data_IF_845882360315
#
_entry.id   IF_845882360315
#
_cell.length_a   1.000
_cell.length_b   1.000
_cell.length_c   1.000
_cell.angle_alpha   90.00
_cell.angle_beta   90.00
_cell.angle_gamma   90.00
#
_symmetry.space_group_name_H-M   'P 1'
#
loop_
_entity.id
_entity.type
_entity.pdbx_description
1 polymer ?
#
# COMPACT_ATOMS: atom_id res chain seq x y z
N UNK A 1 -50.69 -25.08 6.94
CA UNK A 1 -50.62 -23.45 7.20
C UNK A 1 -49.06 -23.44 7.59
N UNK A 2 -48.78 -22.84 6.13
CA UNK A 2 -46.87 -23.01 7.16
C UNK A 2 -46.67 -21.80 7.45
N UNK A 3 -45.84 -21.52 8.72
CA UNK A 3 -45.14 -20.51 9.64
C UNK A 3 -44.43 -19.98 8.86
N UNK A 4 -44.15 -18.88 8.08
CA UNK A 4 -43.32 -18.34 6.99
C UNK A 4 -42.05 -17.86 8.46
N UNK A 5 -41.16 -17.65 9.19
CA UNK A 5 -40.54 -17.06 10.27
C UNK A 5 -39.60 -16.86 9.61
N UNK A 6 -39.64 -15.47 8.75
CA UNK A 6 -38.13 -14.80 7.62
C UNK A 6 -36.99 -14.28 8.95
N UNK A 7 -36.54 -15.14 9.16
CA UNK A 7 -35.19 -14.49 9.99
C UNK A 7 -34.05 -13.92 9.38
N UNK A 8 -34.51 -12.37 9.06
CA UNK A 8 -33.49 -11.70 8.50
C UNK A 8 -32.79 -10.80 9.28
N UNK A 9 -31.66 -10.98 9.25
CA UNK A 9 -31.04 -9.84 9.97
C UNK A 9 -30.54 -8.96 9.35
N UNK A 10 -31.21 -7.68 9.30
CA UNK A 10 -30.52 -6.47 8.61
C UNK A 10 -29.13 -6.24 9.01
N UNK A 11 -28.19 -6.20 8.54
CA UNK A 11 -26.33 -5.69 8.75
C UNK A 11 -26.83 -4.31 8.70
N UNK A 12 -26.78 -3.31 10.06
CA UNK A 12 -26.71 -1.85 9.74
C UNK A 12 -25.52 -1.51 9.73
N UNK A 13 -25.84 -0.38 8.44
CA UNK A 13 -24.40 -0.14 7.38
C UNK A 13 -23.84 0.83 8.88
N UNK A 14 -22.25 0.73 8.79
CA UNK A 14 -21.34 0.88 9.82
C UNK A 14 -21.32 2.51 9.38
N UNK A 15 -21.21 3.35 10.58
CA UNK A 15 -21.05 4.50 10.29
C UNK A 15 -19.73 4.58 10.28
N UNK A 16 -19.91 5.92 9.09
CA UNK A 16 -18.47 6.22 8.05
C UNK A 16 -17.64 7.09 9.66
N UNK A 17 -16.65 6.65 9.84
CA UNK A 17 -15.62 7.23 11.42
C UNK A 17 -15.01 8.46 10.19
N UNK A 18 -15.26 9.44 10.46
CA UNK A 18 -14.41 11.18 10.42
C UNK A 18 -13.15 10.53 10.63
N UNK A 19 -12.27 9.80 9.65
CA UNK A 19 -10.78 9.78 9.85
C UNK A 19 -10.30 11.01 9.49
N UNK A 20 -9.15 11.71 10.28
CA UNK A 20 -8.36 12.73 9.43
C UNK A 20 -7.32 12.45 8.72
N UNK A 21 -7.19 13.13 7.82
CA UNK A 21 -6.40 12.62 6.67
C UNK A 21 -5.56 12.20 7.37
N UNK A 22 -5.23 11.03 7.12
CA UNK A 22 -4.02 10.18 7.31
C UNK A 22 -2.87 10.44 6.63
N UNK A 23 -1.11 10.13 6.89
CA UNK A 23 -0.53 10.69 6.19
C UNK A 23 0.24 9.14 5.27
N UNK A 24 1.03 8.87 4.22
CA UNK A 24 0.87 8.22 3.04
C UNK A 24 1.16 6.94 3.95
N UNK A 25 2.18 6.85 4.75
CA UNK A 25 3.06 5.98 5.34
C UNK A 25 1.80 5.13 6.28
N UNK A 26 1.06 6.24 7.23
CA UNK A 26 -0.36 5.24 7.77
C UNK A 26 -1.12 4.61 7.41
N UNK A 27 -1.38 5.25 5.91
CA UNK A 27 -2.44 4.40 5.01
C UNK A 27 -1.48 2.92 4.79
N UNK A 28 -0.27 2.97 4.25
CA UNK A 28 0.15 2.26 3.42
C UNK A 28 0.62 0.92 4.68
N UNK A 29 0.95 1.67 6.02
CA UNK A 29 0.90 0.15 7.30
C UNK A 29 -0.02 -0.07 7.78
N UNK A 30 -1.27 0.99 7.60
CA UNK A 30 -2.46 -0.04 7.96
C UNK A 30 -3.40 -0.70 7.28
N UNK A 31 -2.83 -0.49 5.64
CA UNK A 31 -3.45 -1.58 4.99
C UNK A 31 -3.16 -2.44 4.36
N UNK A 32 -1.54 -2.58 4.64
CA UNK A 32 -0.24 -3.19 4.05
C UNK A 32 0.14 -3.12 2.54
N UNK A 33 -1.02 -2.64 1.65
CA UNK A 33 -0.34 -1.89 0.33
C UNK A 33 -1.43 -0.64 -0.12
N UNK A 34 -1.38 -0.08 -0.90
CA UNK A 34 -1.70 1.02 -1.73
C UNK A 34 -1.41 1.29 -2.64
N UNK A 35 -2.69 1.15 -3.80
CA UNK A 35 -2.25 1.40 -5.12
C UNK A 35 -2.58 3.08 -5.51
N UNK A 36 -1.07 2.90 -6.49
CA UNK A 36 -1.68 4.62 -7.00
C UNK A 36 -1.28 4.81 -8.60
N UNK A 37 -2.13 5.42 -8.73
CA UNK A 37 -2.49 5.74 -10.55
C UNK A 37 -0.83 6.32 -11.10
N UNK A 38 -1.29 6.50 -12.23
CA UNK A 38 0.13 7.09 -13.01
C UNK A 38 0.08 8.50 -12.66
N UNK A 39 -0.99 8.72 -13.18
CA UNK A 39 -1.03 10.56 -12.83
C UNK A 39 -0.74 11.23 -11.66
N UNK A 40 -0.93 10.10 -10.00
CA UNK A 40 -0.45 11.06 -9.06
C UNK A 40 0.41 10.93 -8.96
N UNK A 41 1.61 12.20 -9.58
CA UNK A 41 3.14 12.16 -9.62
C UNK A 41 3.20 12.76 -8.10
N UNK A 42 1.91 13.43 -7.40
CA UNK A 42 2.53 13.98 -6.12
C UNK A 42 2.96 13.07 -5.08
N UNK A 43 2.11 12.02 -5.30
CA UNK A 43 2.18 10.40 -4.30
C UNK A 43 3.01 9.80 -4.45
N UNK A 44 3.32 9.42 -6.06
CA UNK A 44 4.96 8.59 -6.44
C UNK A 44 6.38 9.71 -6.15
N UNK A 45 6.10 10.96 -6.12
CA UNK A 45 7.28 11.78 -5.46
C UNK A 45 7.95 11.65 -4.31
N UNK A 46 6.51 11.23 -3.55
CA UNK A 46 6.73 11.24 -1.71
C UNK A 46 7.02 9.80 -1.64
N UNK A 47 6.47 8.59 -2.58
CA UNK A 47 6.85 7.02 -2.61
C UNK A 47 8.13 6.86 -2.92
N UNK A 48 8.76 7.75 -3.73
CA UNK A 48 10.12 7.65 -4.37
C UNK A 48 11.11 8.37 -3.20
N UNK A 49 11.06 9.16 -2.70
CA UNK A 49 11.95 9.67 -1.27
C UNK A 49 11.40 9.03 -0.10
N UNK A 50 10.42 8.15 0.26
CA UNK A 50 10.08 7.31 1.04
C UNK A 50 10.84 5.81 1.24
N UNK A 51 11.24 5.60 0.29
CA UNK A 51 11.73 4.17 -0.63
C UNK A 51 13.28 4.59 -0.70
N UNK A 52 14.06 5.79 -0.72
CA UNK A 52 15.24 5.73 -0.48
C UNK A 52 15.51 6.17 1.01
N UNK A 53 14.38 5.98 1.78
CA UNK A 53 14.53 5.88 3.16
C UNK A 53 14.44 4.54 3.83
N UNK A 54 13.90 3.83 2.98
CA UNK A 54 13.83 2.83 3.98
C UNK A 54 12.04 2.13 4.02
N UNK A 55 11.16 3.29 3.94
CA UNK A 55 10.20 3.11 4.87
C UNK A 55 9.00 2.42 4.01
N UNK A 56 9.18 1.90 2.47
CA UNK A 56 8.62 1.25 1.63
C UNK A 56 9.07 0.58 0.67
N UNK A 57 8.09 -0.30 -0.14
CA UNK A 57 8.50 -1.09 -1.54
C UNK A 57 7.86 -0.70 -2.31
N UNK A 58 8.04 -0.18 -3.51
CA UNK A 58 7.20 -0.01 -4.44
C UNK A 58 7.60 -0.92 -5.78
N UNK A 59 6.35 -1.36 -6.04
CA UNK A 59 6.52 -1.90 -7.56
C UNK A 59 5.66 -1.57 -8.15
N UNK A 60 5.99 -1.27 -9.86
CA UNK A 60 5.09 -1.14 -10.91
C UNK A 60 4.02 -2.30 -11.38
N UNK A 61 3.40 -1.81 -12.20
CA UNK A 61 2.26 -2.83 -12.69
C UNK A 61 2.36 -2.81 -14.14
N UNK A 62 2.89 -3.32 -14.52
CA UNK A 62 3.31 -3.95 -16.18
C UNK A 62 2.22 -3.76 -17.21
N UNK A 63 2.03 -4.01 -18.08
CA UNK A 63 0.98 -4.13 -19.12
C UNK A 63 0.03 -4.93 -18.84
N UNK A 64 0.61 -6.14 -19.16
CA UNK A 64 0.04 -7.41 -18.26
C UNK A 64 -0.58 -7.96 -17.00
N UNK A 65 -0.42 -6.35 -16.19
CA UNK A 65 -0.79 -6.62 -15.07
C UNK A 65 -0.11 -7.11 -13.62
N UNK A 66 1.07 -7.44 -14.30
CA UNK A 66 2.18 -8.44 -13.36
C UNK A 66 3.09 -7.39 -12.45
N UNK A 67 2.77 -7.06 -11.00
CA UNK A 67 3.87 -6.48 -10.46
C UNK A 67 5.01 -7.02 -10.62
N UNK A 68 6.14 -5.82 -10.72
CA UNK A 68 7.37 -5.64 -10.68
C UNK A 68 7.89 -4.81 -9.60
N UNK A 69 8.61 -5.44 -8.50
CA UNK A 69 9.32 -4.91 -7.84
C UNK A 69 11.06 -3.72 -8.36
N UNK A 70 10.74 -2.31 -8.05
CA UNK A 70 11.69 -1.80 -8.72
C UNK A 70 12.32 -1.31 -7.28
N UNK A 71 13.68 -1.45 -7.47
CA UNK A 71 14.98 -0.79 -6.81
C UNK A 71 14.94 0.08 -6.19
N UNK A 72 15.63 0.90 -5.16
CA UNK A 72 16.20 2.00 -5.75
C UNK A 72 16.65 2.82 -6.85
N UNK A 73 16.39 3.93 -7.18
CA UNK A 73 16.16 4.89 -8.52
C UNK A 73 15.71 4.51 -9.56
N UNK A 74 14.56 2.68 -9.61
CA UNK A 74 14.61 2.75 -10.59
C UNK A 74 13.12 3.35 -11.08
N UNK A 75 12.37 3.82 -9.86
CA UNK A 75 11.18 4.34 -9.56
C UNK A 75 11.10 5.36 -9.96
N UNK A 76 12.38 6.40 -10.21
CA UNK A 76 12.00 7.52 -11.15
C UNK A 76 12.32 7.04 -12.46
N UNK A 77 12.53 6.01 -13.47
CA UNK A 77 12.42 5.93 -14.55
C UNK A 77 10.59 5.13 -14.96
N UNK A 78 9.66 4.58 -14.09
CA UNK A 78 9.03 4.39 -13.74
C UNK A 78 7.77 5.16 -13.72
N UNK A 79 7.88 6.33 -13.94
CA UNK A 79 6.75 7.35 -13.21
C UNK A 79 5.48 7.34 -14.37
N UNK A 80 5.24 6.59 -15.38
CA UNK A 80 4.74 6.41 -16.29
C UNK A 80 3.63 4.98 -15.72
N UNK A 81 3.94 4.10 -15.43
CA UNK A 81 3.31 2.77 -15.47
C UNK A 81 2.13 3.29 -13.65
N UNK A 82 0.93 2.90 -13.55
CA UNK A 82 0.68 2.48 -11.78
C UNK A 82 1.87 1.58 -10.87
N UNK A 83 1.53 2.16 -10.02
CA UNK A 83 2.54 1.36 -8.65
C UNK A 83 1.19 0.90 -7.69
N UNK A 84 2.01 0.17 -6.83
CA UNK A 84 1.74 -0.73 -5.55
C UNK A 84 2.74 -0.66 -4.68
N UNK A 85 2.60 0.50 -3.50
CA UNK A 85 3.03 0.89 -2.13
C UNK A 85 2.89 -0.15 -1.35
N UNK A 86 3.91 -0.72 -0.77
CA UNK A 86 3.87 -1.84 0.42
C UNK A 86 4.77 -1.16 1.38
N UNK A 87 4.07 -1.91 2.69
CA UNK A 87 4.75 -2.30 3.64
C UNK A 87 6.13 -3.04 3.63
N UNK A 88 7.08 -2.82 3.82
CA UNK A 88 8.09 -3.95 3.92
C UNK A 88 8.28 -5.23 4.96
N UNK A 89 8.74 -6.16 4.18
CA UNK A 89 8.49 -7.53 5.06
C UNK A 89 9.21 -7.49 6.28
N UNK A 90 8.06 -7.96 7.52
CA UNK A 90 8.66 -7.95 8.63
C UNK A 90 9.85 -8.99 8.70
N UNK A 91 10.78 -8.82 9.05
CA UNK A 91 12.10 -9.80 9.38
C UNK A 91 12.34 -10.93 9.96
N UNK A 92 10.99 -10.70 11.18
CA UNK A 92 10.87 -11.99 12.31
C UNK A 92 12.39 -11.56 13.03
N UNK A 93 13.49 -10.54 13.04
CA UNK A 93 13.72 -10.56 14.37
C UNK A 93 13.89 -9.31 14.51
N UNK A 94 14.00 -9.22 16.13
CA UNK A 94 13.87 -8.19 17.24
C UNK A 94 15.55 -7.60 16.92
N UNK A 95 15.25 -6.29 16.93
CA UNK A 95 16.05 -5.46 16.44
C UNK A 95 16.67 -4.91 15.16
N UNK A 96 16.02 -6.06 14.22
CA UNK A 96 16.41 -5.51 12.50
C UNK A 96 15.40 -5.28 11.77
N UNK A 97 15.42 -3.84 10.99
CA UNK A 97 14.72 -3.06 10.48
C UNK A 97 13.53 -3.75 9.50
N UNK A 98 12.34 -4.14 9.78
CA UNK A 98 11.30 -4.57 8.10
C UNK A 98 12.02 -3.90 7.00
N UNK A 99 12.15 -2.63 7.37
CA UNK A 99 13.56 -1.77 5.96
C UNK A 99 14.09 -2.24 5.79
N UNK A 100 15.23 -3.12 6.11
CA UNK A 100 16.82 -3.59 6.50
C UNK A 100 16.82 -3.99 4.55
N UNK A 101 16.14 -4.42 4.16
CA UNK A 101 16.64 -4.58 2.65
C UNK A 101 16.44 -3.94 1.90
N UNK A 102 16.15 -2.15 2.51
CA UNK A 102 16.10 -1.00 1.49
C UNK A 102 17.30 -0.68 1.67
N UNK A 103 18.72 -0.83 2.78
CA UNK A 103 20.04 -0.15 2.67
C UNK A 103 20.74 -1.43 2.15
N UNK A 104 21.51 -1.16 1.00
CA UNK A 104 22.76 -2.11 0.92
C UNK A 104 23.76 -2.25 2.12
N UNK A 105 24.13 -2.93 2.21
CA UNK A 105 25.19 -3.36 3.46
C UNK A 105 26.68 -2.64 2.18
#
# INVERSE_FOLDING_TARGET
>A
MFDQETNVVAFKPRASVAHHPKSLLERIYAAGALSVRTDDKATKTAAVMLQALGFLVIEEILADGTPRRLQRGEARGAMDRPWRLLKPPFSGEPGVPDGGGAFPA
#
